data_IF_594376787213
#
_entry.id   IF_594376787213
#
_cell.length_a   1.000
_cell.length_b   1.000
_cell.length_c   1.000
_cell.angle_alpha   90.00
_cell.angle_beta   90.00
_cell.angle_gamma   90.00
#
_symmetry.space_group_name_H-M   'P 1'
#
loop_
_entity.id
_entity.type
_entity.pdbx_description
1 polymer ?
#
# COMPACT_ATOMS: atom_id res chain seq x y z
N UNK A 1 45.78 25.36 -61.44
CA UNK A 1 44.36 25.22 -60.84
C UNK A 1 43.43 23.69 -60.34
N UNK A 2 43.69 23.88 -59.06
CA UNK A 2 43.15 22.62 -58.62
C UNK A 2 43.12 22.45 -56.89
N UNK A 3 42.57 23.18 -56.54
CA UNK A 3 42.51 22.61 -54.88
C UNK A 3 41.11 22.95 -54.05
N UNK A 4 40.15 23.80 -54.71
CA UNK A 4 38.51 24.73 -54.28
C UNK A 4 37.50 23.73 -53.87
N UNK A 5 38.01 22.35 -54.59
CA UNK A 5 36.49 21.41 -55.24
C UNK A 5 36.12 20.72 -53.98
N UNK A 6 37.04 20.31 -53.10
CA UNK A 6 36.84 18.90 -52.09
C UNK A 6 36.62 19.86 -51.03
N UNK A 7 36.66 21.40 -50.39
CA UNK A 7 35.98 21.63 -48.93
C UNK A 7 34.74 22.80 -49.03
N UNK A 8 34.45 22.84 -50.39
CA UNK A 8 33.24 23.35 -50.86
C UNK A 8 32.17 21.97 -50.80
N UNK A 9 32.24 20.79 -51.54
CA UNK A 9 31.48 19.98 -51.02
C UNK A 9 31.20 19.40 -49.83
N UNK A 10 32.25 19.33 -48.95
CA UNK A 10 32.44 19.15 -47.57
C UNK A 10 31.43 19.89 -46.66
N UNK A 11 31.32 21.19 -47.12
CA UNK A 11 30.68 22.24 -46.89
C UNK A 11 29.35 22.22 -46.84
N UNK A 12 29.02 21.77 -48.38
CA UNK A 12 27.43 21.66 -48.57
C UNK A 12 26.70 19.90 -47.95
N UNK A 13 27.60 19.14 -48.12
CA UNK A 13 27.37 18.11 -47.40
C UNK A 13 27.18 17.92 -46.06
N UNK A 14 27.86 18.82 -45.44
CA UNK A 14 27.18 19.28 -44.15
C UNK A 14 26.56 19.88 -43.78
N UNK A 15 25.79 21.07 -44.77
CA UNK A 15 24.50 22.00 -44.71
C UNK A 15 23.64 21.18 -44.25
N UNK A 16 23.52 20.24 -45.64
CA UNK A 16 22.30 19.10 -46.27
C UNK A 16 22.44 18.41 -45.06
N UNK A 17 23.40 17.97 -44.43
CA UNK A 17 22.90 17.01 -42.95
C UNK A 17 22.33 18.33 -41.80
N UNK A 18 22.74 19.37 -41.56
CA UNK A 18 22.42 20.07 -40.90
C UNK A 18 20.64 20.24 -41.22
N UNK A 19 20.51 20.54 -42.33
CA UNK A 19 19.03 20.75 -43.04
C UNK A 19 17.87 19.82 -42.70
N UNK A 20 18.57 18.54 -42.90
CA UNK A 20 17.78 17.25 -41.86
C UNK A 20 17.98 17.15 -41.03
N UNK A 21 19.20 17.51 -40.37
CA UNK A 21 18.72 17.60 -38.87
C UNK A 21 17.59 18.41 -37.58
N UNK A 22 17.33 19.72 -38.52
CA UNK A 22 16.40 20.77 -38.40
C UNK A 22 15.36 20.34 -38.53
N UNK A 23 14.95 20.02 -40.25
CA UNK A 23 13.82 19.51 -40.26
C UNK A 23 13.31 18.07 -39.58
N UNK A 24 13.79 17.02 -39.29
CA UNK A 24 13.16 16.18 -38.45
C UNK A 24 13.37 16.66 -37.21
N UNK A 25 13.81 17.78 -36.53
CA UNK A 25 13.47 17.95 -35.17
C UNK A 25 12.75 19.11 -34.84
N UNK A 26 12.31 19.68 -36.30
CA UNK A 26 10.92 20.38 -36.55
C UNK A 26 9.68 19.63 -36.13
N UNK A 27 9.85 18.63 -36.95
CA UNK A 27 8.90 17.51 -37.29
C UNK A 27 8.70 16.62 -35.91
N UNK A 28 9.77 16.54 -35.06
CA UNK A 28 9.67 15.76 -33.71
C UNK A 28 8.96 16.84 -32.53
N UNK A 29 9.12 17.79 -32.61
CA UNK A 29 8.62 19.00 -32.37
C UNK A 29 6.98 19.19 -32.67
N UNK A 30 6.61 19.16 -33.92
CA UNK A 30 5.57 19.07 -34.37
C UNK A 30 4.73 17.71 -33.52
N UNK A 31 5.04 16.14 -33.91
CA UNK A 31 4.48 15.43 -33.10
C UNK A 31 3.99 15.60 -31.62
N UNK A 32 5.03 15.63 -31.56
CA UNK A 32 4.75 16.02 -29.83
C UNK A 32 4.40 16.94 -29.03
N UNK A 33 4.31 18.73 -30.24
CA UNK A 33 2.45 18.98 -29.78
C UNK A 33 1.51 19.10 -30.20
N UNK A 34 1.53 17.99 -31.02
CA UNK A 34 0.00 17.58 -31.33
C UNK A 34 -0.15 16.20 -30.29
N UNK A 35 0.06 15.76 -30.06
CA UNK A 35 -0.14 14.43 -28.76
C UNK A 35 -0.20 15.41 -27.55
N UNK A 36 0.68 16.05 -27.37
CA UNK A 36 0.58 17.06 -25.95
C UNK A 36 -0.92 17.86 -26.12
N UNK A 37 -1.17 18.28 -27.02
CA UNK A 37 -2.21 19.25 -27.16
C UNK A 37 -3.79 18.19 -27.43
N UNK A 38 -3.26 17.42 -27.97
CA UNK A 38 -4.43 16.26 -28.24
C UNK A 38 -5.22 15.55 -26.94
N UNK A 39 -3.89 15.51 -25.97
CA UNK A 39 -4.21 14.50 -24.72
C UNK A 39 -5.51 15.51 -23.89
N UNK A 40 -6.53 14.33 -23.63
CA UNK A 40 -7.36 14.95 -22.87
C UNK A 40 -7.14 15.12 -21.41
N UNK A 41 -5.85 14.73 -20.85
CA UNK A 41 -5.03 14.54 -19.64
C UNK A 41 -4.41 15.77 -19.05
N UNK A 42 -4.69 16.55 -18.30
CA UNK A 42 -3.89 17.90 -18.26
C UNK A 42 -2.26 17.42 -18.04
N UNK A 43 -1.65 18.37 -18.87
CA UNK A 43 -0.35 18.30 -18.59
C UNK A 43 0.11 19.44 -18.41
N UNK A 44 0.79 19.84 -17.55
CA UNK A 44 2.28 21.40 -17.31
C UNK A 44 3.22 21.11 -17.10
N UNK A 45 4.49 22.07 -17.66
CA UNK A 45 5.48 22.29 -16.93
C UNK A 45 5.68 23.77 -16.10
N UNK A 46 6.73 23.30 -15.33
CA UNK A 46 6.56 24.19 -14.10
C UNK A 46 7.90 24.35 -13.91
N UNK A 47 8.61 25.57 -13.41
CA UNK A 47 9.73 25.84 -13.27
C UNK A 47 10.13 25.87 -11.81
N UNK A 48 10.90 25.75 -11.12
CA UNK A 48 11.84 25.96 -9.87
C UNK A 48 10.81 27.77 -8.94
N UNK A 49 10.81 28.47 -9.72
CA UNK A 49 10.41 29.95 -9.39
C UNK A 49 8.60 29.71 -9.02
N UNK A 50 8.28 28.24 -9.54
CA UNK A 50 7.00 27.68 -9.48
C UNK A 50 5.62 28.78 -10.30
N UNK A 51 6.80 29.00 -11.52
CA UNK A 51 5.75 29.63 -13.06
C UNK A 51 5.23 28.13 -14.05
N UNK A 52 4.25 28.53 -14.67
CA UNK A 52 3.92 27.91 -15.84
C UNK A 52 4.69 27.54 -16.72
N UNK A 53 5.66 27.45 -17.03
CA UNK A 53 6.06 27.30 -18.64
C UNK A 53 5.61 26.90 -19.52
N UNK A 54 4.82 25.92 -19.65
CA UNK A 54 3.95 25.06 -20.34
C UNK A 54 2.92 24.37 -20.17
N UNK A 55 1.34 24.72 -20.45
CA UNK A 55 0.38 23.72 -20.34
C UNK A 55 -0.25 23.21 -21.76
N UNK A 56 -0.90 22.34 -21.69
CA UNK A 56 -1.66 21.93 -22.75
C UNK A 56 -3.11 22.40 -23.10
N UNK A 57 -3.71 21.95 -23.82
CA UNK A 57 -5.60 22.15 -24.13
C UNK A 57 -6.05 22.10 -23.08
N UNK A 58 -5.87 20.65 -23.15
CA UNK A 58 -6.79 20.15 -21.68
C UNK A 58 -7.24 21.17 -20.35
N UNK A 59 -6.05 22.25 -20.52
CA UNK A 59 -6.47 22.89 -19.02
C UNK A 59 -7.72 23.93 -19.64
N UNK A 60 -7.39 24.75 -20.65
CA UNK A 60 -8.68 25.21 -21.28
C UNK A 60 -10.33 24.08 -20.82
N UNK A 61 -10.45 22.61 -21.55
CA UNK A 61 -11.41 22.25 -21.51
C UNK A 61 -11.67 22.19 -19.57
N UNK A 62 -10.66 21.73 -18.75
CA UNK A 62 -11.01 20.92 -17.46
C UNK A 62 -11.27 22.43 -16.65
N UNK A 63 -10.68 23.50 -16.73
CA UNK A 63 -10.39 24.64 -15.86
C UNK A 63 -11.00 25.83 -16.53
N UNK A 64 -11.10 26.04 -17.85
CA UNK A 64 -11.47 27.32 -18.58
C UNK A 64 -10.74 28.18 -18.99
N UNK A 65 -9.47 28.04 -18.29
CA UNK A 65 -8.19 29.22 -18.15
C UNK A 65 -7.81 29.20 -20.03
N UNK A 66 -6.81 30.06 -20.80
CA UNK A 66 -6.44 30.00 -21.91
C UNK A 66 -4.94 29.42 -21.68
N UNK A 67 -3.89 29.15 -22.33
CA UNK A 67 -2.89 29.10 -22.66
C UNK A 67 -2.54 30.34 -22.02
N UNK A 68 -2.35 31.67 -23.05
CA UNK A 68 -1.91 32.96 -22.44
C UNK A 68 -2.16 33.64 -21.07
N UNK A 69 -3.10 32.70 -20.18
CA UNK A 69 -3.76 33.25 -19.07
C UNK A 69 -2.87 31.95 -17.99
N UNK A 70 -2.30 31.45 -18.49
CA UNK A 70 -1.72 30.45 -17.38
C UNK A 70 0.12 30.62 -17.30
N UNK A 71 0.98 30.49 -18.84
CA UNK A 71 2.03 30.90 -18.46
C UNK A 71 2.53 32.07 -18.55
N UNK A 72 3.84 31.77 -17.61
CA UNK A 72 4.33 32.68 -16.87
C UNK A 72 3.75 33.19 -15.62
N UNK A 73 2.81 32.32 -15.28
CA UNK A 73 2.17 33.20 -14.10
C UNK A 73 2.69 32.13 -12.87
N UNK A 74 2.84 32.32 -11.83
CA UNK A 74 2.78 31.34 -10.78
C UNK A 74 1.18 30.28 -10.53
N UNK A 75 1.86 29.44 -10.56
CA UNK A 75 0.91 27.89 -10.47
C UNK A 75 -0.10 28.47 -9.10
N UNK A 76 0.49 28.96 -7.59
CA UNK A 76 -0.37 29.40 -6.79
C UNK A 76 -1.17 30.51 -6.56
N UNK A 77 -1.07 31.09 -7.81
CA UNK A 77 -2.53 32.25 -7.97
C UNK A 77 -3.62 31.32 -8.35
N UNK A 78 -3.58 30.04 -8.82
CA UNK A 78 -4.55 29.12 -9.58
C UNK A 78 -4.95 27.99 -8.44
N UNK A 79 -4.06 28.21 -7.16
CA UNK A 79 -4.55 27.49 -5.91
C UNK A 79 -5.68 27.74 -4.79
N UNK A 80 -6.58 26.98 -5.00
CA UNK A 80 -7.33 27.13 -4.16
C UNK A 80 -7.12 27.84 -2.37
N UNK A 81 -7.31 28.84 -1.93
CA UNK A 81 -6.27 29.73 -1.09
C UNK A 81 -5.89 28.62 0.40
N UNK A 82 -6.86 27.65 0.80
CA UNK A 82 -6.63 27.10 1.93
C UNK A 82 -5.42 25.90 1.53
N UNK A 83 -5.68 25.96 0.24
CA UNK A 83 -4.27 24.35 -0.03
C UNK A 83 -3.17 24.68 -0.57
N UNK A 84 -2.64 26.46 -0.57
CA UNK A 84 -1.37 27.11 -0.88
C UNK A 84 -0.35 26.63 0.12
N UNK A 85 0.08 26.86 1.58
CA UNK A 85 0.75 26.59 2.45
C UNK A 85 1.28 25.04 2.45
N UNK A 86 0.36 23.79 1.75
CA UNK A 86 0.85 22.39 2.14
C UNK A 86 1.08 22.96 0.45
N UNK A 87 0.82 22.88 -0.55
CA UNK A 87 1.42 22.84 -1.70
C UNK A 87 2.68 23.82 -1.81
N UNK A 88 2.87 24.67 -1.28
CA UNK A 88 4.02 25.14 -1.09
C UNK A 88 5.37 24.19 -0.06
N UNK A 89 5.18 23.56 0.95
CA UNK A 89 6.02 22.71 1.25
C UNK A 89 6.10 21.45 0.81
N UNK A 90 5.02 20.99 -0.23
CA UNK A 90 4.88 19.71 -1.28
C UNK A 90 6.17 20.22 -2.52
N UNK A 91 6.27 21.60 -3.48
CA UNK A 91 6.68 21.73 -3.86
C UNK A 91 8.34 22.08 -3.84
N UNK A 92 8.39 22.94 -2.74
CA UNK A 92 10.21 22.94 -2.09
C UNK A 92 10.46 21.29 -1.88
N UNK A 93 9.75 20.19 -1.12
CA UNK A 93 10.11 19.01 -1.56
C UNK A 93 10.39 18.60 -2.50
N UNK A 94 9.97 18.13 -3.31
CA UNK A 94 10.21 18.07 -4.83
C UNK A 94 11.31 18.40 -5.21
N UNK A 95 11.61 19.66 -4.69
CA UNK A 95 13.00 19.92 -5.50
C UNK A 95 14.38 19.79 -4.81
N UNK A 96 13.63 19.46 -3.37
CA UNK A 96 14.58 18.88 -2.35
C UNK A 96 15.44 17.45 -2.71
N UNK A 97 14.30 16.60 -3.28
CA UNK A 97 14.20 15.11 -2.97
C UNK A 97 14.33 14.83 -4.24
N UNK A 98 14.24 15.09 -5.07
CA UNK A 98 13.47 15.13 -6.80
C UNK A 98 12.77 13.66 -6.84
N UNK A 99 11.70 13.94 -7.61
CA UNK A 99 10.52 12.96 -7.60
C UNK A 99 10.21 12.43 -9.04
N UNK A 100 9.93 11.24 -8.85
CA UNK A 100 9.39 10.41 -9.69
C UNK A 100 8.34 9.80 -9.33
N UNK A 101 6.59 10.51 -10.42
CA UNK A 101 5.70 9.22 -9.89
C UNK A 101 4.90 9.69 -8.55
N UNK A 102 5.03 10.43 -7.88
CA UNK A 102 4.36 11.32 -6.63
C UNK A 102 2.83 11.67 -6.74
N UNK A 103 1.87 10.77 -6.10
CA UNK A 103 0.80 11.55 -6.27
C UNK A 103 0.87 12.78 -5.50
N UNK A 104 0.15 13.63 -5.61
CA UNK A 104 -0.13 15.18 -5.05
C UNK A 104 -1.68 15.06 -5.23
N UNK A 105 -2.17 15.87 -3.89
CA UNK A 105 -3.51 16.15 -4.38
C UNK A 105 -3.60 17.37 -3.71
N UNK A 106 -4.33 18.24 -4.89
CA UNK A 106 -4.91 19.47 -4.52
C UNK A 106 -5.88 20.51 -5.12
N UNK A 107 -6.87 21.35 -4.51
CA UNK A 107 -7.76 21.87 -4.91
C UNK A 107 -7.10 23.28 -5.98
N UNK A 108 -7.63 23.41 -7.17
CA UNK A 108 -7.31 24.55 -8.14
C UNK A 108 -8.78 25.06 -8.45
N UNK A 109 -8.51 26.35 -8.39
CA UNK A 109 -9.56 27.23 -8.92
C UNK A 109 -9.71 27.28 -10.59
N UNK A 110 -11.42 26.83 -11.14
CA UNK A 110 -11.30 27.42 -12.28
C UNK A 110 -11.81 28.92 -12.73
N UNK A 111 -11.82 28.96 -14.37
CA UNK A 111 -12.11 30.24 -14.29
C UNK A 111 -13.21 31.09 -13.87
N UNK A 112 -14.28 30.31 -13.44
CA UNK A 112 -15.52 30.64 -13.10
C UNK A 112 -15.16 30.90 -11.32
N UNK A 113 -13.79 30.42 -10.57
CA UNK A 113 -13.70 30.63 -9.22
C UNK A 113 -14.19 29.63 -8.27
N UNK A 114 -14.57 28.21 -8.91
CA UNK A 114 -14.84 27.12 -8.36
C UNK A 114 -13.37 26.52 -7.76
N UNK A 115 -13.84 26.04 -6.94
CA UNK A 115 -12.80 24.83 -6.30
C UNK A 115 -12.88 23.40 -7.54
N UNK A 116 -11.83 22.49 -8.53
CA UNK A 116 -11.72 21.76 -8.68
C UNK A 116 -10.24 21.08 -8.10
N UNK A 117 -10.60 19.70 -7.73
CA UNK A 117 -9.87 18.56 -6.90
C UNK A 117 -8.99 17.94 -8.10
N UNK A 118 -7.56 18.19 -8.31
CA UNK A 118 -6.44 17.82 -8.77
C UNK A 118 -5.85 16.63 -8.36
N UNK A 119 -5.39 15.59 -8.87
CA UNK A 119 -4.49 14.69 -8.86
C UNK A 119 -2.94 14.75 -9.86
N UNK A 120 -1.82 15.43 -9.27
CA UNK A 120 -0.87 15.56 -9.95
C UNK A 120 0.09 14.25 -9.69
N UNK A 121 0.99 13.80 -11.21
CA UNK A 121 1.85 13.01 -10.83
C UNK A 121 3.14 14.13 -11.78
N UNK A 122 4.04 14.10 -10.72
CA UNK A 122 5.29 14.76 -11.35
C UNK A 122 6.88 14.63 -10.90
N UNK A 123 6.93 14.43 -12.44
CA UNK A 123 8.60 14.48 -12.13
C UNK A 123 9.74 15.39 -12.51
N UNK A 124 10.67 15.80 -11.83
CA UNK A 124 11.56 16.50 -11.72
C UNK A 124 12.93 16.18 -12.08
N UNK A 125 13.08 17.39 -13.24
CA UNK A 125 14.43 17.32 -13.68
C UNK A 125 14.92 18.79 -12.93
N UNK A 126 15.97 18.01 -12.09
CA UNK A 126 16.94 18.76 -11.70
C UNK A 126 18.19 19.72 -12.71
N UNK A 127 18.52 18.99 -13.27
CA UNK A 127 19.44 19.89 -14.20
C UNK A 127 18.79 21.21 -15.19
N UNK A 128 17.47 20.56 -15.77
CA UNK A 128 16.76 21.42 -16.32
C UNK A 128 16.07 22.64 -15.46
N UNK A 129 15.85 21.89 -14.40
CA UNK A 129 15.17 23.09 -13.18
C UNK A 129 13.63 23.25 -13.92
N UNK A 130 13.16 22.43 -13.82
CA UNK A 130 11.71 21.45 -14.29
C UNK A 130 10.92 20.52 -13.84
N UNK A 131 9.61 21.07 -13.47
CA UNK A 131 9.01 19.87 -12.98
C UNK A 131 7.68 19.81 -14.32
N UNK A 132 7.80 18.25 -14.79
CA UNK A 132 6.74 17.77 -15.69
C UNK A 132 5.56 17.53 -14.50
N UNK A 133 4.29 17.74 -15.13
CA UNK A 133 3.47 17.42 -14.36
C UNK A 133 2.18 16.71 -15.37
N UNK A 134 1.71 15.52 -15.21
CA UNK A 134 0.48 14.89 -15.55
C UNK A 134 -0.38 14.99 -13.99
N UNK A 135 -1.71 15.80 -14.87
CA UNK A 135 -2.55 16.25 -13.94
C UNK A 135 -3.99 15.33 -14.26
N UNK A 136 -4.90 14.52 -13.56
CA UNK A 136 -6.01 14.25 -13.43
C UNK A 136 -7.03 15.17 -12.44
N UNK A 137 -8.16 15.28 -13.24
CA UNK A 137 -9.57 16.08 -12.40
C UNK A 137 -9.64 14.29 -11.57
N UNK A 138 -10.14 14.78 -10.19
CA UNK A 138 -10.80 13.82 -9.73
C UNK A 138 -11.56 14.70 -8.62
N UNK A 139 -13.23 13.91 -8.38
CA UNK A 139 -13.93 13.96 -7.54
C UNK A 139 -13.54 13.83 -6.34
N UNK A 140 -14.41 15.25 -5.14
CA UNK A 140 -13.56 15.02 -4.05
C UNK A 140 -13.22 13.80 -3.38
N UNK A 141 -14.73 12.52 -3.45
CA UNK A 141 -14.61 12.01 -2.91
C UNK A 141 -14.16 10.18 -3.24
N UNK A 142 -13.64 10.35 -5.31
CA UNK A 142 -13.92 8.95 -5.39
C UNK A 142 -12.18 7.86 -5.93
N UNK A 143 -10.70 8.82 -5.54
CA UNK A 143 -9.84 7.83 -6.07
C UNK A 143 -8.91 7.23 -4.37
N UNK A 144 -9.56 7.59 -3.60
CA UNK A 144 -8.95 6.79 -2.38
C UNK A 144 -10.12 5.63 -2.22
N UNK A 145 -11.42 5.69 -2.26
CA UNK A 145 -12.25 4.89 -2.36
C UNK A 145 -12.15 3.71 -3.51
N UNK A 146 -12.10 4.56 -4.90
CA UNK A 146 -12.20 3.24 -5.75
C UNK A 146 -10.49 2.24 -5.45
N UNK A 147 -9.76 2.70 -5.64
CA UNK A 147 -8.27 2.26 -5.38
C UNK A 147 -8.34 1.36 -4.21
N UNK A 148 -8.86 1.73 -3.07
CA UNK A 148 -8.63 1.07 -1.76
C UNK A 148 -9.75 -0.30 -2.03
N UNK A 149 -11.29 -0.05 -2.53
CA UNK A 149 -12.58 -1.19 -2.90
C UNK A 149 -11.41 -1.91 -4.14
N UNK A 150 -11.09 -1.55 -4.75
CA UNK A 150 -10.62 -2.32 -6.27
C UNK A 150 -9.80 -3.59 -5.36
N UNK A 151 -8.65 -2.52 -4.85
CA UNK A 151 -7.32 -3.54 -4.25
C UNK A 151 -7.72 -4.74 -3.13
N UNK A 152 -8.72 -4.35 -2.55
CA UNK A 152 -9.59 -5.11 -1.29
C UNK A 152 -10.57 -6.28 -2.07
N UNK A 153 -11.23 -5.79 -3.14
CA UNK A 153 -12.24 -6.76 -3.92
C UNK A 153 -11.28 -7.82 -4.23
N UNK A 154 -10.08 -7.97 -4.79
CA UNK A 154 -9.05 -8.64 -5.49
C UNK A 154 -8.15 -9.59 -4.41
N UNK A 155 -8.95 -9.26 -2.72
CA UNK A 155 -8.34 -10.06 -1.86
C UNK A 155 -9.39 -10.49 -0.59
N UNK A 156 -10.76 -10.81 -0.65
CA UNK A 156 -11.52 -11.18 -0.01
C UNK A 156 -11.44 -10.26 1.50
N UNK A 157 -11.24 -8.96 1.24
CA UNK A 157 -11.43 -7.99 2.52
C UNK A 157 -12.18 -7.12 2.30
N UNK A 158 -13.06 -6.83 3.12
CA UNK A 158 -14.21 -6.25 3.50
C UNK A 158 -13.87 -4.96 3.74
N UNK A 159 -14.23 -3.98 2.50
CA UNK A 159 -13.68 -2.01 3.12
C UNK A 159 -15.22 -1.42 3.72
N UNK A 160 -15.07 -0.80 4.61
CA UNK A 160 -15.98 -0.35 5.23
C UNK A 160 -15.61 1.39 5.56
N UNK A 161 -16.49 2.49 5.59
CA UNK A 161 -16.61 3.88 5.40
C UNK A 161 -17.61 4.00 6.32
N UNK A 162 -17.50 5.01 7.85
CA UNK A 162 -18.21 5.51 8.45
C UNK A 162 -18.40 7.24 8.56
N UNK A 163 -19.26 8.04 7.39
CA UNK A 163 -19.10 9.10 7.64
C UNK A 163 -19.64 9.85 8.87
N UNK A 164 -18.85 10.56 9.35
CA UNK A 164 -18.78 11.31 10.91
C UNK A 164 -20.33 11.94 11.11
N UNK A 165 -20.32 13.20 9.44
CA UNK A 165 -21.16 13.93 9.18
C UNK A 165 -22.42 13.54 8.55
N UNK A 166 -22.76 12.69 8.07
CA UNK A 166 -24.05 11.44 7.64
C UNK A 166 -24.80 11.10 8.64
N UNK A 167 -23.46 10.42 9.60
CA UNK A 167 -23.61 9.12 10.54
C UNK A 167 -24.38 7.66 9.26
N UNK A 168 -23.57 8.05 8.09
CA UNK A 168 -24.01 6.66 7.01
C UNK A 168 -22.67 6.08 7.29
N UNK A 169 -23.07 4.43 7.61
CA UNK A 169 -21.69 3.57 7.65
C UNK A 169 -22.37 2.88 5.78
N UNK A 170 -21.57 2.76 5.00
CA UNK A 170 -20.96 2.03 3.96
C UNK A 170 -20.16 1.22 3.80
N UNK A 171 -20.35 -0.10 3.40
CA UNK A 171 -19.47 -1.22 3.09
C UNK A 171 -19.40 -1.96 1.87
N UNK A 172 -18.45 -2.40 1.03
CA UNK A 172 -18.29 -3.72 -0.11
C UNK A 172 -19.05 -4.76 0.25
N UNK A 173 -19.58 -5.22 -0.74
CA UNK A 173 -20.40 -6.20 -0.92
C UNK A 173 -19.51 -7.80 0.10
N UNK A 174 -18.37 -7.68 0.50
CA UNK A 174 -17.69 -8.67 1.73
C UNK A 174 -18.07 -8.02 2.79
N UNK A 175 -18.46 -7.00 3.06
CA UNK A 175 -19.00 -6.47 4.40
C UNK A 175 -19.90 -7.28 4.40
N UNK A 176 -20.84 -6.72 3.79
CA UNK A 176 -22.16 -7.83 4.02
C UNK A 176 -21.95 -9.11 3.96
N UNK A 177 -21.01 -9.59 3.28
CA UNK A 177 -21.04 -11.20 3.57
C UNK A 177 -20.68 -11.53 4.62
N UNK A 178 -19.59 -10.88 5.65
CA UNK A 178 -18.97 -11.05 6.70
C UNK A 178 -20.23 -10.98 7.98
N UNK A 179 -20.96 -9.74 7.82
CA UNK A 179 -21.95 -9.66 8.73
C UNK A 179 -23.71 -10.68 8.13
N UNK A 180 -23.57 -11.53 7.47
CA UNK A 180 -24.56 -12.45 6.76
C UNK A 180 -25.71 -11.73 6.46
N UNK A 181 -25.65 -10.35 5.97
CA UNK A 181 -26.63 -10.34 5.45
C UNK A 181 -26.67 -9.63 4.00
N UNK A 182 -27.88 -9.51 3.61
CA UNK A 182 -27.90 -9.15 2.43
C UNK A 182 -27.30 -7.63 1.46
N UNK A 183 -26.51 -7.42 0.47
CA UNK A 183 -25.99 -6.96 -0.09
C UNK A 183 -26.95 -4.90 0.25
N UNK A 184 -26.22 -4.18 0.11
CA UNK A 184 -27.61 -2.65 0.55
C UNK A 184 -27.95 -2.60 1.86
N UNK A 185 -27.46 -3.73 2.83
CA UNK A 185 -28.98 -3.88 3.81
C UNK A 185 -27.99 -2.58 4.84
N UNK A 186 -29.37 -1.82 5.19
CA UNK A 186 -28.57 -1.01 5.82
C UNK A 186 -28.21 -1.42 7.13
N UNK A 187 -26.65 -1.00 7.40
CA UNK A 187 -26.03 -1.36 8.73
C UNK A 187 -25.73 -0.11 9.74
N UNK A 188 -25.92 0.14 11.28
CA UNK A 188 -25.77 1.46 11.81
C UNK A 188 -23.91 1.22 12.46
N UNK A 189 -23.70 1.56 13.05
CA UNK A 189 -22.56 1.86 13.82
C UNK A 189 -22.55 0.48 14.97
N UNK A 190 -24.01 1.06 15.76
CA UNK A 190 -23.94 0.16 16.79
C UNK A 190 -24.37 -0.89 16.39
N UNK A 191 -25.32 -1.03 15.19
CA UNK A 191 -25.66 -2.40 14.84
C UNK A 191 -24.43 -3.52 14.49
N UNK A 192 -23.44 -2.77 13.57
CA UNK A 192 -22.19 -3.43 13.65
C UNK A 192 -20.87 -3.87 14.75
N UNK A 193 -21.55 -3.41 15.68
CA UNK A 193 -20.20 -3.29 17.28
C UNK A 193 -21.43 -4.41 17.59
N UNK A 194 -22.33 -4.52 17.59
CA UNK A 194 -23.37 -5.40 18.48
C UNK A 194 -23.09 -7.38 17.90
N UNK A 195 -22.52 -7.41 16.53
CA UNK A 195 -22.36 -8.54 15.68
C UNK A 195 -20.69 -9.06 16.22
N UNK A 196 -20.27 -8.22 16.77
CA UNK A 196 -19.14 -8.74 18.26
C UNK A 196 -19.86 -9.91 18.64
N UNK A 197 -18.83 -11.10 18.91
CA UNK A 197 -19.29 -11.82 20.27
C UNK A 197 -18.85 -11.07 21.79
N UNK A 198 -20.02 -11.64 22.45
CA UNK A 198 -20.29 -10.64 23.99
C UNK A 198 -18.67 -10.18 24.66
N UNK A 199 -17.70 -11.17 24.26
CA UNK A 199 -16.26 -11.12 24.73
C UNK A 199 -15.61 -10.35 24.33
N UNK A 200 -15.67 -9.45 22.54
CA UNK A 200 -14.87 -8.86 22.39
C UNK A 200 -16.09 -7.42 21.97
N UNK A 201 -16.99 -6.97 22.31
CA UNK A 201 -17.93 -6.19 21.92
C UNK A 201 -17.04 -4.68 22.48
N UNK A 202 -17.05 -4.91 23.69
CA UNK A 202 -16.41 -4.01 24.83
C UNK A 202 -14.86 -3.24 24.26
N UNK A 203 -14.16 -4.19 23.74
CA UNK A 203 -12.78 -3.77 23.12
C UNK A 203 -12.87 -3.30 21.74
N UNK A 204 -13.72 -3.48 20.77
CA UNK A 204 -14.28 -2.77 19.73
C UNK A 204 -14.58 -1.37 19.82
N UNK A 205 -15.63 -1.20 20.25
CA UNK A 205 -16.43 -0.04 20.73
C UNK A 205 -15.35 0.65 21.49
N UNK A 206 -14.59 -0.01 22.43
CA UNK A 206 -13.09 1.49 23.35
C UNK A 206 -12.59 1.81 21.67
N UNK A 207 -12.07 1.13 21.17
CA UNK A 207 -11.26 1.10 19.94
C UNK A 207 -11.63 2.26 19.06
N UNK A 208 -12.92 1.92 18.59
CA UNK A 208 -13.64 3.07 17.74
C UNK A 208 -13.93 4.60 18.54
N UNK A 209 -14.08 4.83 19.95
CA UNK A 209 -14.13 5.75 20.29
C UNK A 209 -13.19 6.11 20.44
N UNK A 210 -12.02 5.66 20.72
CA UNK A 210 -10.27 6.09 20.90
C UNK A 210 -10.25 7.05 19.59
N UNK A 211 -10.68 5.95 18.39
CA UNK A 211 -9.58 6.48 17.48
C UNK A 211 -10.91 7.80 16.90
N UNK A 212 -12.49 7.50 17.09
CA UNK A 212 -12.71 9.05 16.93
C UNK A 212 -12.13 10.35 17.94
N UNK A 213 -12.02 10.01 18.86
CA UNK A 213 -11.52 11.33 19.89
C UNK A 213 -9.98 11.53 19.51
N UNK A 214 -9.01 10.60 19.50
CA UNK A 214 -7.84 10.84 19.42
C UNK A 214 -7.02 10.74 18.22
N UNK A 215 -7.60 9.85 17.29
CA UNK A 215 -7.25 9.78 16.18
C UNK A 215 -6.00 8.49 16.09
N UNK A 216 -6.34 7.55 16.71
CA UNK A 216 -5.37 6.51 16.65
C UNK A 216 -5.74 5.26 16.06
N UNK A 217 -4.80 4.80 15.45
CA UNK A 217 -5.84 3.66 13.91
C UNK A 217 -5.89 2.36 14.90
N UNK A 218 -6.48 1.08 15.02
CA UNK A 218 -6.59 -0.09 15.86
C UNK A 218 -6.26 -1.07 14.75
N UNK A 219 -6.39 -1.96 15.02
CA UNK A 219 -5.73 -3.22 14.41
C UNK A 219 -6.59 -4.58 15.70
N UNK A 220 -7.59 -5.43 15.27
CA UNK A 220 -7.53 -6.30 16.08
C UNK A 220 -8.36 -7.31 15.69
N UNK A 221 -7.77 -8.60 15.96
CA UNK A 221 -8.29 -10.05 16.05
C UNK A 221 -9.18 -10.54 17.15
N UNK A 222 -10.99 -10.67 16.63
CA UNK A 222 -11.90 -10.71 17.45
C UNK A 222 -13.02 -11.61 17.05
N UNK A 223 -13.04 -12.28 17.60
CA UNK A 223 -14.82 -12.79 17.11
C UNK A 223 -16.05 -12.43 17.34
N UNK A 224 -16.21 -12.25 16.02
CA UNK A 224 -17.53 -12.18 15.38
C UNK A 224 -18.86 -13.08 15.44
N UNK A 225 -20.32 -12.62 15.42
CA UNK A 225 -21.30 -13.97 15.14
C UNK A 225 -22.05 -12.65 14.50
N UNK A 226 -22.21 -13.69 13.47
CA UNK A 226 -22.83 -12.91 11.63
C UNK A 226 -24.51 -12.87 12.25
N UNK A 227 -25.27 -12.54 11.79
CA UNK A 227 -26.58 -12.41 11.52
C UNK A 227 -27.28 -13.72 11.13
N UNK A 228 -26.59 -14.63 10.72
CA UNK A 228 -26.97 -16.11 10.25
C UNK A 228 -26.84 -17.21 11.64
N UNK A 229 -25.76 -16.57 12.58
CA UNK A 229 -25.17 -17.22 14.13
C UNK A 229 -24.06 -17.88 13.71
N UNK A 230 -23.50 -17.64 11.70
CA UNK A 230 -21.79 -18.00 12.11
C UNK A 230 -21.08 -17.27 12.87
N UNK A 231 -20.24 -18.53 13.75
CA UNK A 231 -19.22 -17.82 14.51
C UNK A 231 -17.92 -17.29 13.63
N UNK A 232 -17.71 -16.40 13.29
CA UNK A 232 -16.14 -16.03 12.94
C UNK A 232 -15.24 -15.29 13.25
N UNK A 233 -13.84 -15.34 12.98
CA UNK A 233 -12.91 -14.64 13.40
C UNK A 233 -12.10 -13.46 12.22
N UNK A 234 -12.23 -12.40 13.03
CA UNK A 234 -12.58 -11.26 11.79
C UNK A 234 -11.08 -10.55 12.32
N UNK A 235 -10.04 -9.93 11.35
CA UNK A 235 -9.22 -9.09 11.47
C UNK A 235 -10.07 -7.68 11.46
N UNK A 236 -10.32 -6.65 12.32
CA UNK A 236 -11.12 -5.60 11.87
C UNK A 236 -9.99 -4.53 12.04
N UNK A 237 -9.34 -3.53 11.02
CA UNK A 237 -8.52 -2.36 11.07
C UNK A 237 -9.22 -1.22 10.52
N UNK A 238 -8.97 0.18 11.30
CA UNK A 238 -9.39 1.24 11.11
C UNK A 238 -8.62 2.67 11.55
N UNK A 239 -8.85 3.48 10.59
CA UNK A 239 -8.46 5.21 11.11
C UNK A 239 -9.33 6.07 10.76
N UNK A 240 -9.08 7.04 11.41
CA UNK A 240 -9.87 8.18 11.03
C UNK A 240 -9.06 9.39 9.99
N UNK A 241 -9.76 9.82 9.06
CA UNK A 241 -9.54 10.99 8.63
C UNK A 241 -9.92 12.66 9.11
N UNK A 242 -9.45 13.19 9.29
CA UNK A 242 -9.88 14.78 9.92
C UNK A 242 -9.50 15.96 9.06
N UNK A 243 -10.81 16.80 8.64
CA UNK A 243 -10.89 17.69 7.83
C UNK A 243 -10.55 19.06 8.73
N UNK A 244 -9.83 20.14 8.97
CA UNK A 244 -9.52 21.40 9.10
C UNK A 244 -9.58 20.56 10.73
N UNK A 245 -9.14 19.29 11.42
CA UNK A 245 -8.34 19.09 12.38
C UNK A 245 -9.63 18.26 13.61
N UNK A 246 -11.19 18.35 12.43
CA UNK A 246 -12.21 17.48 13.03
C UNK A 246 -12.11 16.68 12.50
N UNK A 247 -12.32 15.69 12.99
CA UNK A 247 -12.88 14.04 12.49
C UNK A 247 -13.96 13.92 11.47
N UNK A 248 -13.60 13.86 10.60
CA UNK A 248 -14.86 14.01 9.35
C UNK A 248 -15.23 12.67 8.73
N UNK A 249 -14.01 11.78 9.28
CA UNK A 249 -14.65 9.94 8.55
C UNK A 249 -13.80 9.13 9.12
N UNK A 250 -14.32 7.76 9.76
CA UNK A 250 -13.44 6.48 10.00
C UNK A 250 -13.76 5.71 8.61
N UNK A 251 -12.69 5.05 8.19
CA UNK A 251 -12.21 3.85 7.23
C UNK A 251 -11.40 2.63 8.12
N UNK A 252 -12.21 1.81 7.13
CA UNK A 252 -11.13 1.08 7.44
C UNK A 252 -11.65 -0.55 6.54
N UNK A 253 -10.74 -2.08 7.22
CA UNK A 253 -10.99 -3.08 6.40
C UNK A 253 -11.35 -4.03 7.71
N UNK A 254 -11.99 -5.49 7.20
CA UNK A 254 -12.71 -6.14 7.99
C UNK A 254 -12.65 -8.13 7.05
N UNK A 255 -11.87 -8.34 8.22
CA UNK A 255 -11.32 -9.76 7.18
C UNK A 255 -11.84 -10.98 7.58
N UNK A 256 -12.34 -11.90 7.14
CA UNK A 256 -12.74 -13.15 7.80
C UNK A 256 -11.29 -13.56 7.54
N UNK A 257 -10.67 -14.48 9.02
CA UNK A 257 -9.72 -15.26 9.30
C UNK A 257 -9.88 -16.08 9.94
N UNK A 258 -10.94 -16.69 9.70
CA UNK A 258 -11.64 -18.24 10.46
C UNK A 258 -10.57 -19.04 10.15
N UNK A 259 -10.41 -19.37 8.69
CA UNK A 259 -9.79 -20.65 8.01
C UNK A 259 -8.22 -20.77 8.89
N UNK A 260 -7.45 -19.29 9.02
CA UNK A 260 -6.45 -19.29 9.11
C UNK A 260 -6.35 -19.58 11.14
N UNK A 261 -7.44 -18.61 11.87
CA UNK A 261 -7.05 -19.04 13.01
C UNK A 261 -7.63 -20.64 13.43
N UNK A 262 -8.54 -21.46 12.96
CA UNK A 262 -8.55 -22.89 13.00
C UNK A 262 -7.30 -23.46 12.58
N UNK A 263 -6.74 -23.34 11.70
CA UNK A 263 -5.43 -23.72 11.42
C UNK A 263 -4.54 -23.83 12.78
N UNK A 264 -4.48 -22.55 12.79
CA UNK A 264 -3.56 -22.41 14.19
C UNK A 264 -3.74 -22.98 15.07
N UNK A 265 -5.01 -22.80 15.62
CA UNK A 265 -5.74 -23.54 16.99
C UNK A 265 -5.52 -24.93 16.90
N UNK A 266 -5.80 -25.51 15.43
CA UNK A 266 -5.86 -27.32 15.32
C UNK A 266 -4.35 -27.56 15.44
N UNK A 267 -3.62 -26.89 14.94
CA UNK A 267 -1.76 -27.27 15.28
C UNK A 267 -1.58 -27.20 16.04
N UNK A 268 -2.00 -25.66 17.12
CA UNK A 268 -1.13 -25.87 18.24
C UNK A 268 -1.97 -27.12 19.60
N UNK A 269 -3.33 -27.17 18.90
CA UNK A 269 -3.68 -28.55 19.89
C UNK A 269 -3.56 -29.42 19.64
N UNK A 270 -2.93 -29.72 18.38
CA UNK A 270 -2.36 -31.27 18.29
C UNK A 270 -0.63 -30.99 18.19
N UNK A 271 0.48 -29.40 18.58
CA UNK A 271 1.26 -30.19 19.38
C UNK A 271 1.12 -29.95 21.00
N UNK A 272 0.04 -29.37 21.47
CA UNK A 272 -0.28 -30.51 22.90
C UNK A 272 -0.80 -31.18 23.57
N UNK A 273 -1.58 -31.72 22.45
CA UNK A 273 -1.64 -33.57 22.81
C UNK A 273 -0.69 -33.78 22.16
N UNK A 274 0.17 -34.15 21.50
CA UNK A 274 1.71 -34.56 21.06
C UNK A 274 2.30 -34.31 22.37
N UNK A 275 2.42 -33.45 23.11
CA UNK A 275 3.66 -32.73 23.60
C UNK A 275 3.26 -34.00 25.44
N UNK A 276 1.65 -33.85 25.33
CA UNK A 276 1.04 -34.55 26.49
C UNK A 276 1.01 -36.16 26.62
N UNK A 277 1.01 -36.62 25.60
CA UNK A 277 0.80 -38.11 25.42
C UNK A 277 2.71 -38.37 25.37
N UNK A 278 3.47 -38.03 24.48
CA UNK A 278 4.95 -38.26 24.40
C UNK A 278 5.65 -37.97 25.42
N UNK A 279 5.34 -36.93 26.48
CA UNK A 279 5.63 -36.78 27.88
C UNK A 279 5.11 -37.73 28.89
N UNK A 280 4.23 -38.41 28.69
CA UNK A 280 3.25 -39.26 29.70
C UNK A 280 3.87 -40.49 29.61
N UNK A 281 4.19 -40.84 28.39
CA UNK A 281 5.03 -42.42 28.00
C UNK A 281 6.14 -42.81 28.92
N UNK A 282 5.47 -43.94 29.70
CA UNK A 282 6.69 -44.66 30.94
C UNK A 282 7.88 -45.06 30.00
N UNK A 283 7.87 -44.86 28.74
CA UNK A 283 9.40 -45.08 28.50
C UNK A 283 9.97 -44.38 27.69
N UNK A 284 11.57 -44.21 27.91
CA UNK A 284 12.38 -42.99 27.18
C UNK A 284 11.71 -43.08 25.82
N UNK A 285 11.63 -42.04 25.17
CA UNK A 285 11.53 -41.81 23.47
C UNK A 285 12.14 -40.25 23.09
N UNK A 286 12.55 -40.54 21.89
CA UNK A 286 13.14 -39.20 21.40
C UNK A 286 12.67 -39.78 19.68
N UNK A 287 12.42 -37.98 19.09
CA UNK A 287 11.37 -38.35 18.05
C UNK A 287 12.51 -37.02 17.73
N UNK A 288 12.90 -37.42 16.31
CA UNK A 288 13.45 -36.36 15.07
C UNK A 288 12.35 -35.96 14.19
N UNK A 289 12.97 -35.05 13.98
CA UNK A 289 12.17 -33.61 13.25
C UNK A 289 12.96 -33.65 11.84
N UNK A 290 12.64 -33.44 10.45
CA UNK A 290 13.20 -32.71 9.32
C UNK A 290 14.34 -31.88 9.37
N UNK A 291 15.07 -31.89 9.47
CA UNK A 291 16.18 -30.88 9.75
C UNK A 291 16.91 -30.79 10.73
N UNK A 292 17.50 -31.44 11.68
CA UNK A 292 17.97 -31.08 12.42
C UNK A 292 18.02 -31.50 14.43
N UNK A 293 16.03 -31.08 14.44
CA UNK A 293 15.95 -31.11 15.20
C UNK A 293 15.73 -32.47 15.72
N UNK A 294 16.08 -32.55 17.22
CA UNK A 294 15.79 -34.15 18.14
C UNK A 294 14.88 -33.45 19.55
N UNK A 295 13.79 -34.37 19.54
CA UNK A 295 13.12 -34.17 20.89
C UNK A 295 13.05 -34.93 21.43
N UNK A 296 13.64 -35.67 22.98
CA UNK A 296 13.45 -36.49 24.13
C UNK A 296 12.26 -36.12 25.17
N UNK A 297 11.43 -36.93 25.57
CA UNK A 297 10.69 -36.78 26.54
C UNK A 297 11.02 -37.07 27.98
N UNK A 298 10.57 -36.41 29.08
CA UNK A 298 10.73 -36.07 30.20
C UNK A 298 11.63 -37.87 30.57
N UNK A 299 11.02 -38.72 30.25
CA UNK A 299 11.84 -40.14 30.99
C UNK A 299 13.17 -40.68 29.60
N UNK A 300 13.16 -40.22 29.11
CA UNK A 300 14.87 -39.75 28.23
C UNK A 300 15.34 -38.91 28.36
N UNK A 301 14.97 -37.64 29.47
CA UNK A 301 15.95 -36.74 29.93
C UNK A 301 16.45 -37.02 31.19
N UNK A 302 15.75 -38.31 32.02
CA UNK A 302 15.31 -38.82 32.94
C UNK A 302 16.68 -39.60 33.08
N UNK A 303 16.88 -40.73 32.23
CA UNK A 303 17.91 -41.98 31.62
C UNK A 303 19.06 -41.50 30.86
N UNK A 304 19.39 -40.40 30.33
CA UNK A 304 20.26 -39.74 30.07
C UNK A 304 21.02 -38.80 31.10
N UNK A 305 20.32 -38.23 31.65
CA UNK A 305 20.89 -36.82 32.33
C UNK A 305 21.34 -36.10 31.66
N UNK A 306 20.92 -35.72 30.45
CA UNK A 306 21.07 -34.45 30.16
C UNK A 306 19.60 -34.07 29.18
N UNK A 307 19.03 -32.65 29.35
CA UNK A 307 18.05 -32.50 28.52
C UNK A 307 18.15 -32.39 26.57
N UNK A 308 17.16 -33.53 26.46
CA UNK A 308 17.56 -33.79 24.69
C UNK A 308 17.93 -32.79 23.41
N UNK A 309 17.56 -31.63 23.74
CA UNK A 309 18.20 -30.67 23.01
C UNK A 309 19.51 -30.08 23.32
N UNK A 310 20.24 -30.33 24.37
CA UNK A 310 21.85 -30.41 24.35
C UNK A 310 22.50 -31.30 23.41
N UNK A 311 21.56 -31.85 22.74
CA UNK A 311 22.06 -32.80 21.71
C UNK A 311 21.49 -32.05 20.46
N UNK A 312 21.63 -30.94 20.05
CA UNK A 312 21.42 -30.58 18.82
C UNK A 312 22.39 -29.53 18.11
N UNK A 313 23.46 -29.33 18.81
CA UNK A 313 24.66 -29.26 18.57
C UNK A 313 25.83 -30.10 18.36
N UNK A 314 25.43 -30.49 17.37
CA UNK A 314 26.59 -31.54 16.80
C UNK A 314 25.98 -32.97 16.62
N UNK A 315 27.08 -33.92 15.91
CA UNK A 315 26.60 -35.70 15.79
C UNK A 315 26.35 -35.81 16.94
N UNK A 316 25.38 -36.78 17.05
CA UNK A 316 24.52 -37.19 18.18
C UNK A 316 25.12 -38.62 18.56
N UNK A 317 25.83 -38.97 17.38
CA UNK A 317 26.49 -40.44 17.52
C UNK A 317 27.82 -40.51 18.98
N UNK A 318 28.35 -39.07 18.80
CA UNK A 318 29.61 -38.74 19.96
C UNK A 318 29.23 -38.51 21.43
N UNK A 319 27.90 -38.37 21.43
CA UNK A 319 27.36 -38.63 22.80
C UNK A 319 26.29 -39.38 23.40
N UNK A 320 25.86 -40.12 22.59
CA UNK A 320 24.45 -41.01 22.61
C UNK A 320 25.22 -42.14 23.02
N UNK A 321 26.44 -42.88 23.25
CA UNK A 321 26.84 -43.88 23.10
C UNK A 321 27.66 -43.42 24.33
N UNK A 322 26.70 -44.34 25.54
CA UNK A 322 27.03 -44.25 27.28
C UNK A 322 28.45 -45.19 27.72
N UNK A 323 28.79 -45.71 26.27
CA UNK A 323 30.11 -46.55 26.75
C UNK A 323 30.83 -46.13 25.42
N UNK A 324 32.30 -45.70 25.69
CA UNK A 324 33.35 -45.38 25.30
C UNK A 324 33.78 -46.63 24.32
N UNK A 325 33.99 -47.60 25.00
CA UNK A 325 34.55 -48.71 23.90
C UNK A 325 33.49 -49.37 22.98
N UNK A 326 32.16 -49.02 22.92
CA UNK A 326 31.63 -49.18 22.07
C UNK A 326 31.61 -48.33 20.65
N UNK A 327 32.13 -47.03 20.59
CA UNK A 327 31.98 -46.45 19.56
C UNK A 327 32.65 -46.83 18.40
N UNK A 328 33.80 -47.96 17.85
CA UNK A 328 33.90 -48.22 16.84
C UNK A 328 33.26 -49.20 16.25
N UNK A 329 32.59 -49.93 16.67
CA UNK A 329 31.43 -50.94 16.29
C UNK A 329 29.93 -50.18 15.58
N UNK A 330 29.38 -49.28 16.13
CA UNK A 330 28.60 -48.43 15.50
C UNK A 330 28.65 -47.37 14.15
N UNK A 331 29.97 -47.16 14.22
CA UNK A 331 30.25 -46.84 12.91
C UNK A 331 30.03 -47.52 11.41
N UNK A 332 30.40 -48.69 11.55
CA UNK A 332 30.82 -49.48 10.14
C UNK A 332 29.18 -50.67 10.05
N UNK A 333 28.02 -50.09 10.93
CA UNK A 333 27.12 -50.69 10.58
C UNK A 333 25.75 -50.05 9.85
N UNK A 334 25.57 -49.23 9.52
CA UNK A 334 24.70 -48.22 8.65
C UNK A 334 25.92 -46.69 7.85
N UNK A 335 26.75 -47.88 6.93
CA UNK A 335 26.81 -47.16 5.20
C UNK A 335 25.07 -47.83 4.78
#
# INVERSE_FOLDING_TARGET
MGSGTSDDRRSYEALERRVRELEAEVERLSHYRKIFDSSDTMVAIVDFEGRFVEVNGAWTRHLGYAREALVGRPFLDFVYPPDREVTIAEAERLIREGAHNRLQRNRYLDSDGNPVWLCWRSFTDLAAGLHYCVIDEVTDDVEDHDLFRRAAELSGVGVWEHDLRTDALRGSEEVYRIYGVPADTPITVPQAIDAFAPEARQRVADAVEEAAREGVPWDLEVPLINAQGQHLWVRSQGAVAREGGEPSRIYGVIQDITARHLAEEARRLSDERFRGVFDALPLPALVFGDGHGARGNRRFDELIGWPADAFLEGWWIERAIVDPARRPDAADTWE
#
